data_IF_405833028245
#
_entry.id   IF_405833028245
#
_cell.length_a   1.000
_cell.length_b   1.000
_cell.length_c   1.000
_cell.angle_alpha   90.00
_cell.angle_beta   90.00
_cell.angle_gamma   90.00
#
_symmetry.space_group_name_H-M   'P 1'
#
loop_
_entity.id
_entity.type
_entity.pdbx_description
1 polymer ?
#
# COMPACT_ATOMS: atom_id res chain seq x y z
N UNK A 1 44.69 25.02 43.96
CA UNK A 1 44.20 24.18 43.50
C UNK A 1 42.72 23.81 43.53
N UNK A 2 41.45 24.27 42.59
CA UNK A 2 40.03 24.03 43.04
C UNK A 2 39.73 23.20 41.85
N UNK A 3 39.40 21.95 41.92
CA UNK A 3 38.68 21.69 40.67
C UNK A 3 37.31 22.03 40.08
N UNK A 4 37.21 23.07 39.13
CA UNK A 4 35.59 23.56 38.39
C UNK A 4 35.51 22.36 37.42
N UNK A 5 34.20 22.11 37.92
CA UNK A 5 33.17 21.00 37.60
C UNK A 5 32.53 21.55 36.23
N UNK A 6 32.62 21.34 35.10
CA UNK A 6 31.76 21.76 33.86
C UNK A 6 29.92 21.42 34.15
N UNK A 7 29.08 22.37 34.82
CA UNK A 7 27.74 22.28 34.43
C UNK A 7 27.61 22.03 33.14
N UNK A 8 27.11 20.69 32.80
CA UNK A 8 26.55 20.54 31.19
C UNK A 8 25.07 21.14 31.52
N UNK A 9 24.25 21.14 30.13
CA UNK A 9 23.28 21.53 29.83
C UNK A 9 22.31 20.46 30.02
N UNK A 10 21.63 20.81 31.59
CA UNK A 10 20.44 20.24 32.06
C UNK A 10 18.83 19.88 31.03
N UNK A 11 19.17 18.99 30.12
CA UNK A 11 17.72 18.71 29.16
C UNK A 11 16.96 18.42 30.47
N UNK A 12 16.14 18.98 31.06
CA UNK A 12 14.84 19.26 31.86
C UNK A 12 13.65 18.32 31.36
N UNK A 13 13.44 17.45 32.62
CA UNK A 13 12.21 16.62 31.86
C UNK A 13 10.97 16.96 31.04
N UNK A 14 11.12 17.31 29.92
CA UNK A 14 9.79 17.57 29.17
C UNK A 14 9.69 16.36 28.16
N UNK A 15 8.80 15.44 28.78
CA UNK A 15 8.69 14.27 27.94
C UNK A 15 8.32 14.33 26.25
N UNK A 16 8.00 15.43 25.85
CA UNK A 16 7.56 16.06 24.34
C UNK A 16 8.48 17.03 23.91
N UNK A 17 9.49 17.99 24.57
CA UNK A 17 10.15 18.31 23.72
C UNK A 17 11.07 18.54 21.92
N UNK A 18 10.01 18.42 21.58
CA UNK A 18 10.32 18.56 19.89
C UNK A 18 11.71 18.94 19.22
N UNK A 19 12.79 17.95 19.38
CA UNK A 19 13.85 17.99 18.42
C UNK A 19 13.72 18.83 16.86
N UNK A 20 14.80 20.13 17.02
CA UNK A 20 14.76 19.92 15.26
C UNK A 20 15.69 19.57 14.41
N UNK A 21 16.49 18.52 15.24
CA UNK A 21 16.76 17.38 14.24
C UNK A 21 16.56 16.01 14.56
N UNK A 22 15.44 15.64 14.63
CA UNK A 22 14.72 14.63 15.13
C UNK A 22 13.65 14.35 13.30
N UNK A 23 13.93 14.06 12.37
CA UNK A 23 13.27 13.84 10.64
C UNK A 23 12.63 12.44 11.96
N UNK A 24 11.25 13.22 12.24
CA UNK A 24 10.12 12.30 12.85
C UNK A 24 9.52 11.83 11.64
N UNK A 25 9.64 10.42 11.36
CA UNK A 25 8.39 9.68 10.57
C UNK A 25 7.71 9.80 10.96
N UNK A 26 6.55 10.83 10.22
CA UNK A 26 5.33 11.11 10.62
C UNK A 26 4.23 10.19 10.90
N UNK A 27 3.33 9.90 11.32
CA UNK A 27 2.36 8.95 11.24
C UNK A 27 1.92 8.52 9.85
N UNK A 28 1.97 9.70 9.33
CA UNK A 28 1.83 10.05 7.71
C UNK A 28 2.22 9.30 6.97
N UNK A 29 3.92 8.88 7.97
CA UNK A 29 5.01 8.33 6.34
C UNK A 29 3.75 6.72 6.06
N UNK A 30 3.22 6.01 6.92
CA UNK A 30 2.20 4.85 6.61
C UNK A 30 1.36 5.07 5.24
N UNK A 31 0.90 6.42 5.44
CA UNK A 31 -0.67 7.06 4.59
C UNK A 31 -0.03 7.06 2.98
N UNK A 32 1.65 6.98 2.26
CA UNK A 32 1.68 7.12 1.31
C UNK A 32 1.35 6.59 -0.05
N UNK A 33 0.18 6.21 0.44
CA UNK A 33 -0.53 5.17 -0.85
C UNK A 33 -2.31 6.04 -0.61
N UNK A 34 -2.34 7.35 -0.08
CA UNK A 34 -3.62 7.65 -0.11
C UNK A 34 -3.76 9.07 -0.64
N UNK A 35 -2.20 9.80 -1.37
CA UNK A 35 -2.23 10.93 -1.79
C UNK A 35 -1.12 10.59 -3.47
N UNK A 36 -2.30 10.77 -4.28
CA UNK A 36 -1.61 11.05 -5.84
C UNK A 36 -2.61 10.66 -7.16
N UNK A 37 -3.40 11.85 -6.77
CA UNK A 37 -4.15 11.87 -8.01
C UNK A 37 -5.12 13.33 -7.84
N UNK A 38 -3.49 14.82 -8.45
CA UNK A 38 -3.64 15.71 -8.32
C UNK A 38 -4.20 16.15 -9.38
N UNK A 39 -5.81 15.66 -9.79
CA UNK A 39 -6.62 16.27 -10.60
C UNK A 39 -7.24 17.14 -10.18
N UNK A 40 -6.71 18.73 -11.07
CA UNK A 40 -6.41 19.90 -10.94
C UNK A 40 -7.58 19.91 -11.47
N UNK A 41 -8.84 20.23 -10.83
CA UNK A 41 -10.27 20.52 -11.72
C UNK A 41 -10.46 21.89 -11.11
N UNK A 42 -10.71 22.60 -12.29
CA UNK A 42 -10.96 23.94 -12.25
C UNK A 42 -12.25 23.94 -11.63
N UNK A 43 -12.72 24.75 -11.33
CA UNK A 43 -13.29 25.40 -10.72
C UNK A 43 -14.57 26.16 -11.71
N UNK A 44 -15.73 25.40 -12.37
CA UNK A 44 -16.56 26.37 -13.43
C UNK A 44 -17.36 26.84 -12.21
N UNK A 45 -17.54 28.67 -12.49
CA UNK A 45 -18.05 29.56 -12.26
C UNK A 45 -19.90 29.62 -12.14
N UNK A 46 -21.03 28.72 -11.62
CA UNK A 46 -22.26 29.22 -11.81
C UNK A 46 -22.54 29.51 -10.70
N UNK A 47 -23.68 30.40 -10.97
CA UNK A 47 -24.57 30.95 -10.08
C UNK A 47 -25.55 30.54 -8.91
N UNK A 48 -25.86 31.30 -7.96
CA UNK A 48 -26.32 30.98 -6.90
C UNK A 48 -28.23 31.08 -7.08
N UNK A 49 -28.55 30.10 -6.48
CA UNK A 49 -30.20 30.67 -6.49
C UNK A 49 -30.52 30.01 -4.60
N UNK A 50 -30.84 31.14 -3.85
CA UNK A 50 -31.10 30.60 -2.60
C UNK A 50 -32.29 29.71 -2.46
N UNK A 51 -32.29 28.31 -2.07
CA UNK A 51 -33.93 28.01 -1.60
C UNK A 51 -33.44 27.25 -0.11
N UNK A 52 -33.95 28.05 1.18
CA UNK A 52 -33.75 27.71 2.29
C UNK A 52 -34.85 26.18 2.32
N UNK A 53 -34.38 24.85 2.77
CA UNK A 53 -34.99 24.33 3.17
C UNK A 53 -34.50 23.84 4.57
N UNK A 54 -35.16 24.01 5.86
CA UNK A 54 -35.52 23.44 6.80
C UNK A 54 -35.64 21.77 7.21
N UNK A 55 -34.85 21.32 6.70
CA UNK A 55 -34.83 19.81 7.28
C UNK A 55 -34.37 19.66 8.45
N UNK A 56 -35.02 18.55 9.37
CA UNK A 56 -35.40 18.17 10.84
C UNK A 56 -33.91 17.18 10.80
N UNK A 57 -32.90 17.17 11.74
CA UNK A 57 -31.87 16.70 12.24
C UNK A 57 -32.62 15.53 12.94
N UNK A 58 -32.38 14.35 12.18
CA UNK A 58 -32.87 13.05 12.99
C UNK A 58 -31.59 11.75 12.61
N UNK A 59 -30.38 12.35 12.23
CA UNK A 59 -29.83 11.49 11.51
C UNK A 59 -28.20 11.02 12.61
N UNK A 60 -28.66 12.26 13.87
CA UNK A 60 -26.97 12.39 14.65
C UNK A 60 -26.82 11.08 15.11
N UNK A 61 -27.07 10.17 15.79
CA UNK A 61 -26.87 8.95 16.66
C UNK A 61 -26.95 7.49 16.68
N UNK A 62 -25.95 7.14 15.29
CA UNK A 62 -25.89 5.71 15.50
C UNK A 62 -24.16 5.59 14.94
N UNK A 63 -23.87 6.30 16.24
CA UNK A 63 -21.91 6.14 16.39
C UNK A 63 -22.18 4.67 16.73
N UNK A 64 -21.56 3.87 15.61
CA UNK A 64 -21.27 2.28 16.19
C UNK A 64 -20.36 2.12 16.92
N UNK A 65 -20.31 1.61 18.45
CA UNK A 65 -19.78 1.59 18.91
C UNK A 65 -18.57 0.19 18.22
N UNK A 66 -17.64 0.56 17.89
CA UNK A 66 -16.35 -0.20 17.21
C UNK A 66 -16.01 -1.27 18.13
N UNK A 67 -16.16 -2.49 18.08
CA UNK A 67 -15.48 -2.93 18.79
C UNK A 67 -14.13 -3.29 18.72
N UNK A 68 -13.71 -3.23 19.93
CA UNK A 68 -11.90 -3.08 20.09
C UNK A 68 -11.43 -4.95 19.66
N UNK A 69 -12.12 -5.76 19.98
CA UNK A 69 -11.57 -7.15 19.63
C UNK A 69 -11.48 -7.00 18.01
N UNK A 70 -12.07 -6.17 17.42
CA UNK A 70 -11.77 -6.21 15.43
C UNK A 70 -10.49 -5.19 15.57
N UNK A 71 -10.27 -4.39 15.87
CA UNK A 71 -9.02 -3.19 15.69
C UNK A 71 -7.99 -4.79 16.41
N UNK A 72 -7.77 -5.35 17.33
CA UNK A 72 -7.39 -6.27 17.60
C UNK A 72 -6.87 -6.92 16.46
N UNK A 73 -7.57 -8.40 15.76
CA UNK A 73 -7.96 -8.97 14.99
C UNK A 73 -7.48 -8.27 13.48
N UNK A 74 -7.64 -7.09 13.34
CA UNK A 74 -6.50 -6.32 11.81
C UNK A 74 -5.48 -6.20 12.45
N UNK A 75 -4.92 -5.61 13.46
CA UNK A 75 -3.75 -4.76 13.78
C UNK A 75 -2.84 -7.10 13.46
N UNK A 76 -3.39 -8.03 14.52
CA UNK A 76 -2.80 -9.36 14.00
C UNK A 76 -2.62 -9.48 12.68
N UNK A 77 -3.82 -9.54 11.93
CA UNK A 77 -3.61 -9.91 9.87
C UNK A 77 -2.86 -9.30 9.87
N UNK A 78 -2.48 -7.77 10.19
CA UNK A 78 -1.57 -6.68 9.31
C UNK A 78 -0.41 -7.01 9.98
N UNK A 79 -0.14 -7.62 10.96
CA UNK A 79 1.68 -8.06 11.37
C UNK A 79 1.52 -9.77 10.57
N UNK A 80 0.85 -10.78 10.40
CA UNK A 80 1.14 -11.51 10.09
C UNK A 80 1.16 -11.79 8.19
N UNK A 81 0.61 -10.13 8.02
CA UNK A 81 1.06 -9.98 6.48
C UNK A 81 2.36 -9.51 6.26
N UNK A 82 2.99 -8.76 7.28
CA UNK A 82 4.59 -8.49 7.11
C UNK A 82 5.46 -10.01 7.78
N UNK A 83 5.17 -10.48 8.37
CA UNK A 83 5.70 -11.76 8.80
C UNK A 83 5.68 -12.80 7.43
N UNK A 84 6.66 -11.99 6.72
CA UNK A 84 6.81 -13.33 5.40
C UNK A 84 7.30 -14.28 5.32
N UNK A 85 8.08 -14.77 6.62
CA UNK A 85 9.00 -15.65 6.54
C UNK A 85 7.61 -17.32 7.81
N UNK A 86 6.82 -16.43 8.52
CA UNK A 86 5.86 -17.26 8.99
C UNK A 86 6.71 -17.86 10.94
N UNK A 87 7.63 -17.08 11.18
CA UNK A 87 8.73 -17.23 12.21
C UNK A 87 7.53 -16.79 13.50
N UNK A 88 6.80 -15.69 13.29
CA UNK A 88 6.01 -14.81 14.25
C UNK A 88 6.64 -13.59 14.74
N UNK A 89 7.83 -13.44 14.20
CA UNK A 89 8.51 -12.26 14.01
C UNK A 89 8.62 -11.58 13.21
N UNK A 90 8.39 -9.78 13.46
CA UNK A 90 8.60 -8.86 12.16
C UNK A 90 10.20 -8.89 12.26
N UNK A 91 10.80 -8.96 11.13
CA UNK A 91 12.30 -8.65 11.08
C UNK A 91 12.18 -7.26 10.35
N UNK A 92 13.40 -6.74 10.11
CA UNK A 92 13.54 -5.31 9.79
C UNK A 92 13.64 -5.72 7.82
N UNK A 93 14.19 -6.35 7.57
CA UNK A 93 13.94 -6.67 5.72
C UNK A 93 12.36 -7.03 5.63
N UNK A 94 11.88 -8.04 6.37
CA UNK A 94 10.12 -7.86 5.69
C UNK A 94 9.18 -6.92 5.65
N UNK A 95 9.40 -6.05 6.34
CA UNK A 95 8.75 -4.84 6.92
C UNK A 95 9.36 -3.78 5.60
N UNK A 96 10.90 -3.75 5.36
CA UNK A 96 11.30 -3.40 3.97
C UNK A 96 11.22 -3.55 2.70
N UNK A 97 11.30 -5.01 2.91
CA UNK A 97 10.66 -5.52 1.37
C UNK A 97 9.44 -5.61 1.21
N UNK A 98 8.24 -5.37 1.76
CA UNK A 98 7.27 -5.18 1.53
C UNK A 98 6.46 -4.44 1.32
N UNK A 99 6.82 -3.23 1.83
CA UNK A 99 6.80 -1.67 1.39
C UNK A 99 7.33 -1.41 0.45
N UNK A 100 8.52 -1.80 -0.37
CA UNK A 100 8.76 -1.91 -1.66
C UNK A 100 7.81 -2.38 -2.74
N UNK A 101 7.55 -3.69 -2.17
CA UNK A 101 6.76 -4.13 -3.04
C UNK A 101 5.49 -3.30 -3.36
N UNK A 102 4.91 -2.79 -2.47
CA UNK A 102 3.29 -1.93 -2.29
C UNK A 102 3.85 -0.89 -3.49
N UNK A 103 4.72 -0.07 -3.05
CA UNK A 103 5.22 1.08 -3.69
C UNK A 103 5.33 1.09 -5.36
N UNK A 104 6.02 0.07 -5.95
CA UNK A 104 6.18 -0.62 -7.40
C UNK A 104 4.62 -0.91 -7.65
N UNK A 105 4.01 -1.82 -6.90
CA UNK A 105 2.34 -2.31 -7.21
C UNK A 105 1.82 -0.58 -7.48
N UNK A 106 1.37 0.29 -6.69
CA UNK A 106 0.83 1.28 -6.33
C UNK A 106 1.16 2.13 -7.62
N UNK A 107 2.11 2.50 -7.77
CA UNK A 107 3.04 3.95 -8.28
C UNK A 107 3.64 3.31 -9.76
N UNK A 108 3.74 2.03 -9.55
CA UNK A 108 4.60 2.02 -10.73
C UNK A 108 6.02 2.16 -10.72
N UNK A 109 6.20 2.54 -9.75
CA UNK A 109 8.14 2.94 -9.05
C UNK A 109 9.19 1.93 -9.51
N UNK A 110 9.76 2.30 -10.26
CA UNK A 110 11.03 1.26 -10.94
C UNK A 110 12.25 2.13 -10.81
N UNK A 111 13.40 1.83 -9.76
CA UNK A 111 15.15 2.33 -9.86
C UNK A 111 14.76 2.95 -8.34
N UNK A 112 15.74 4.61 -8.34
CA UNK A 112 16.19 4.92 -7.31
C UNK A 112 15.05 5.39 -6.21
N UNK A 113 14.03 5.65 -6.37
CA UNK A 113 12.81 6.03 -5.12
C UNK A 113 12.82 4.70 -4.66
N UNK A 114 13.03 3.48 -5.26
CA UNK A 114 13.04 2.00 -4.38
C UNK A 114 13.91 2.05 -3.06
N UNK A 115 15.01 2.37 -3.48
CA UNK A 115 15.94 2.63 -2.46
C UNK A 115 15.86 3.84 -1.36
N UNK A 116 15.27 5.07 -1.68
CA UNK A 116 14.64 5.77 -0.72
C UNK A 116 13.64 5.36 0.46
N UNK A 117 12.36 4.76 -0.45
CA UNK A 117 11.70 3.75 0.40
C UNK A 117 11.98 2.63 1.26
N UNK A 118 13.52 2.14 0.85
CA UNK A 118 14.44 1.30 1.25
C UNK A 118 14.73 2.37 3.05
N UNK A 119 15.86 3.01 2.78
CA UNK A 119 15.97 4.14 3.29
C UNK A 119 15.22 4.53 4.36
N UNK A 120 13.83 4.73 4.38
CA UNK A 120 12.89 5.40 5.38
C UNK A 120 12.31 4.14 6.12
N UNK A 121 12.41 2.68 5.74
CA UNK A 121 11.25 2.02 6.26
C UNK A 121 12.74 1.78 7.17
N UNK A 122 13.74 1.53 6.71
CA UNK A 122 15.32 1.16 7.66
C UNK A 122 15.35 1.51 9.20
N UNK A 123 14.90 3.81 9.08
CA UNK A 123 14.95 4.60 9.75
C UNK A 123 13.82 4.00 10.58
N UNK A 124 12.44 4.03 10.12
CA UNK A 124 11.45 3.71 10.70
C UNK A 124 11.53 2.70 12.03
N UNK A 125 12.11 1.28 11.19
CA UNK A 125 12.32 0.05 12.15
C UNK A 125 12.92 0.30 13.25
N UNK A 126 14.34 1.16 12.96
CA UNK A 126 15.31 1.47 14.11
C UNK A 126 15.01 2.43 14.94
N UNK A 127 14.37 3.58 14.99
CA UNK A 127 13.35 4.27 15.45
C UNK A 127 12.46 4.18 16.91
N UNK A 128 11.73 2.95 16.29
CA UNK A 128 10.08 3.01 16.42
C UNK A 128 10.05 1.91 16.81
N UNK A 129 10.43 0.27 16.56
CA UNK A 129 10.75 -0.44 16.86
C UNK A 129 11.62 -1.30 17.71
N UNK A 130 12.71 -1.46 16.88
CA UNK A 130 14.10 -1.93 17.38
C UNK A 130 15.01 -1.00 17.41
N UNK A 131 16.35 -0.70 18.07
CA UNK A 131 17.25 0.43 17.57
C UNK A 131 18.13 -0.37 17.39
N UNK A 132 18.22 -1.63 17.55
CA UNK A 132 19.69 -2.80 17.04
C UNK A 132 18.67 -3.53 15.53
N UNK A 133 17.86 -3.18 15.09
CA UNK A 133 17.49 -4.11 13.94
C UNK A 133 17.20 -5.66 14.33
N UNK A 134 16.56 -5.72 15.25
CA UNK A 134 16.49 -7.24 16.00
C UNK A 134 14.74 -7.40 15.68
N UNK A 135 14.29 -8.93 14.74
CA UNK A 135 13.03 -9.22 14.97
C UNK A 135 12.26 -8.76 16.20
N UNK A 136 11.13 -8.18 15.88
CA UNK A 136 10.20 -8.11 16.94
C UNK A 136 8.95 -8.83 17.21
N UNK A 137 8.62 -9.26 18.53
CA UNK A 137 7.33 -9.91 18.29
C UNK A 137 5.67 -9.62 18.32
N UNK A 138 5.09 -9.92 17.75
CA UNK A 138 3.97 -9.26 17.62
C UNK A 138 3.75 -8.12 18.84
N UNK A 139 3.58 -8.44 20.10
CA UNK A 139 3.65 -7.08 21.25
C UNK A 139 3.66 -5.84 20.95
N UNK A 140 5.60 -5.89 20.22
CA UNK A 140 5.93 -4.75 20.15
C UNK A 140 5.61 -4.23 18.79
N UNK A 141 5.15 -4.79 17.81
CA UNK A 141 4.41 -4.30 16.82
C UNK A 141 3.05 -3.82 17.01
N UNK A 142 1.98 -4.25 17.85
CA UNK A 142 0.86 -3.70 18.19
C UNK A 142 0.49 -2.82 19.09
N UNK A 143 2.07 -2.12 19.71
CA UNK A 143 1.96 -0.78 20.69
C UNK A 143 2.20 -0.16 19.84
N UNK A 144 3.11 -0.50 19.05
CA UNK A 144 3.56 0.90 17.73
C UNK A 144 2.52 0.78 16.74
N UNK A 145 1.49 -0.04 16.11
CA UNK A 145 0.72 -0.20 15.27
C UNK A 145 -0.79 0.90 15.83
N UNK A 146 -0.84 0.62 17.47
CA UNK A 146 -1.83 1.53 17.73
C UNK A 146 -1.51 3.28 18.29
N UNK A 147 0.26 3.25 18.55
CA UNK A 147 0.45 4.40 18.65
C UNK A 147 0.25 5.04 17.32
N UNK A 148 0.72 4.70 16.14
CA UNK A 148 0.23 5.19 14.65
C UNK A 148 -1.30 5.41 14.07
N UNK A 149 -2.19 4.75 14.52
CA UNK A 149 -3.75 4.76 14.66
C UNK A 149 -4.27 6.09 15.68
N UNK A 150 -3.89 6.37 16.71
CA UNK A 150 -4.07 7.25 17.39
C UNK A 150 -3.67 8.45 17.29
N UNK A 151 -2.09 8.61 16.50
CA UNK A 151 -1.88 9.70 15.81
C UNK A 151 -2.23 10.16 14.46
N UNK A 152 -3.01 9.35 13.90
CA UNK A 152 -3.75 9.48 12.65
C UNK A 152 -4.76 10.15 12.76
N UNK A 153 -5.91 8.87 13.71
CA UNK A 153 -7.27 9.40 13.90
C UNK A 153 -7.97 9.11 15.18
N UNK A 154 -8.24 9.47 15.95
CA UNK A 154 -9.09 9.49 17.33
C UNK A 154 -10.16 8.75 17.47
N UNK A 155 -11.01 8.90 16.39
CA UNK A 155 -12.41 8.07 16.01
C UNK A 155 -11.94 6.77 15.87
N UNK A 156 -12.42 5.88 16.51
CA UNK A 156 -12.37 4.14 16.08
C UNK A 156 -13.06 3.89 14.75
N UNK A 157 -13.82 4.10 13.83
CA UNK A 157 -14.64 3.65 13.02
C UNK A 157 -13.01 4.24 11.99
N UNK A 158 -12.75 5.62 11.86
CA UNK A 158 -11.98 5.81 11.27
C UNK A 158 -10.65 4.84 11.21
N UNK A 159 -10.08 4.71 12.79
CA UNK A 159 -9.43 3.83 13.10
C UNK A 159 -8.88 2.47 11.79
N UNK A 160 -10.42 1.46 12.34
CA UNK A 160 -10.80 0.21 11.66
C UNK A 160 -10.71 0.20 10.26
N UNK A 161 -11.55 1.31 9.40
CA UNK A 161 -11.42 1.58 7.92
C UNK A 161 -9.79 1.68 7.55
N UNK A 162 -8.98 2.58 8.23
CA UNK A 162 -7.60 2.96 8.14
C UNK A 162 -6.33 1.57 7.64
N UNK A 163 -7.13 0.83 9.44
CA UNK A 163 -6.31 -0.47 9.54
C UNK A 163 -6.83 -1.55 8.54
N UNK A 164 -8.08 -1.66 7.81
CA UNK A 164 -8.43 -2.42 7.18
C UNK A 164 -7.75 -2.44 5.82
N UNK A 165 -7.51 -1.13 5.36
CA UNK A 165 -6.61 -0.55 4.26
C UNK A 165 -5.60 -1.23 3.84
N UNK A 166 -4.88 -0.98 5.54
CA UNK A 166 -3.28 -1.32 5.68
C UNK A 166 -3.35 -2.66 5.38
N UNK A 167 -4.34 -3.53 5.79
CA UNK A 167 -4.57 -4.80 5.92
C UNK A 167 -4.14 -5.36 4.10
N UNK A 168 -5.31 -4.69 3.40
CA UNK A 168 -5.81 -4.93 1.93
C UNK A 168 -4.37 -4.62 1.44
N UNK A 169 -3.78 -3.53 1.54
CA UNK A 169 -2.11 -3.19 0.54
C UNK A 169 -1.07 -4.37 0.75
N UNK A 170 -0.60 -4.74 2.25
CA UNK A 170 0.09 -5.23 3.12
C UNK A 170 -0.31 -7.18 2.24
N UNK A 171 -1.69 -7.49 2.40
CA UNK A 171 -2.10 -8.43 1.16
C UNK A 171 -1.47 -8.51 -0.28
N UNK A 172 -1.76 -7.40 -0.51
CA UNK A 172 -1.37 -7.36 -2.21
C UNK A 172 -0.39 -7.47 -2.62
N UNK A 173 0.59 -6.40 -1.62
CA UNK A 173 2.47 -6.92 -1.69
C UNK A 173 2.84 -7.80 -1.99
N UNK A 174 2.30 -8.73 -0.92
CA UNK A 174 2.54 -10.38 -0.38
C UNK A 174 2.52 -11.11 -1.52
N UNK A 175 0.81 -10.96 -2.22
CA UNK A 175 0.62 -11.49 -3.32
C UNK A 175 1.48 -11.45 -4.66
N UNK A 176 2.33 -10.50 -4.75
CA UNK A 176 3.36 -9.60 -5.84
C UNK A 176 4.28 -10.40 -5.61
N UNK A 177 4.95 -10.71 -4.76
CA UNK A 177 5.97 -12.01 -4.41
C UNK A 177 6.17 -13.07 -5.13
N UNK A 178 4.75 -14.01 -5.28
CA UNK A 178 4.59 -14.61 -5.89
C UNK A 178 4.60 -14.66 -7.23
N UNK A 179 3.66 -13.74 -8.14
CA UNK A 179 4.09 -13.47 -9.71
C UNK A 179 5.38 -13.14 -9.73
N UNK A 180 5.91 -11.78 -9.28
CA UNK A 180 7.82 -12.16 -9.50
C UNK A 180 8.44 -13.10 -10.11
N UNK A 181 8.30 -13.95 -9.29
CA UNK A 181 9.32 -14.95 -8.91
C UNK A 181 8.98 -16.39 -10.33
N UNK A 182 7.16 -15.86 -10.62
CA UNK A 182 7.08 -16.83 -12.27
C UNK A 182 7.95 -15.87 -13.04
N UNK A 183 7.42 -14.52 -13.11
CA UNK A 183 8.26 -13.85 -14.23
C UNK A 183 9.03 -14.09 -14.77
N UNK A 184 10.35 -14.20 -13.69
CA UNK A 184 11.91 -14.37 -14.07
C UNK A 184 11.99 -15.55 -14.63
N UNK A 185 11.43 -16.69 -15.09
CA UNK A 185 11.47 -17.64 -15.43
C UNK A 185 11.36 -17.75 -17.07
N UNK A 186 10.42 -17.10 -17.48
CA UNK A 186 10.10 -17.01 -19.04
C UNK A 186 11.62 -16.45 -19.52
N UNK A 187 12.21 -17.45 -20.52
CA UNK A 187 14.07 -17.16 -20.79
C UNK A 187 13.48 -16.59 -22.39
N UNK A 188 14.26 -14.80 -22.03
CA UNK A 188 14.53 -14.33 -23.25
C UNK A 188 14.81 -15.13 -24.91
N UNK A 189 13.85 -15.73 -24.55
CA UNK A 189 13.44 -16.39 -26.51
C UNK A 189 13.70 -14.85 -27.34
N UNK A 190 14.67 -14.50 -27.29
CA UNK A 190 15.27 -13.49 -28.58
C UNK A 190 13.90 -13.00 -29.11
N UNK A 191 13.59 -12.00 -29.63
CA UNK A 191 12.10 -11.76 -30.61
C UNK A 191 13.44 -11.69 -32.32
N UNK A 192 14.69 -11.94 -32.17
CA UNK A 192 15.40 -12.45 -33.08
C UNK A 192 15.36 -13.96 -33.58
N UNK A 193 15.05 -14.83 -33.02
CA UNK A 193 14.86 -16.23 -32.67
C UNK A 193 13.37 -16.46 -33.34
N UNK A 194 12.60 -15.64 -33.27
CA UNK A 194 11.16 -15.23 -33.72
C UNK A 194 11.18 -14.94 -35.15
N UNK A 195 12.06 -14.12 -35.84
CA UNK A 195 12.23 -13.48 -36.63
C UNK A 195 12.96 -13.95 -37.59
N UNK A 196 13.66 -15.40 -37.26
CA UNK A 196 14.18 -15.66 -38.04
C UNK A 196 13.71 -17.25 -38.40
N UNK A 197 12.14 -17.55 -37.89
CA UNK A 197 11.12 -18.74 -38.66
C UNK A 197 10.31 -17.54 -39.40
N UNK A 198 10.09 -16.72 -39.59
CA UNK A 198 9.29 -16.40 -40.87
C UNK A 198 9.75 -16.54 -42.45
N UNK A 199 8.85 -17.73 -43.05
CA UNK A 199 8.98 -17.90 -44.14
C UNK A 199 8.97 -17.23 -44.64
N UNK A 200 9.99 -16.45 -45.46
CA UNK A 200 10.22 -15.23 -46.36
C UNK A 200 9.17 -15.67 -47.58
N UNK A 201 7.94 -14.66 -47.70
CA UNK A 201 6.67 -14.80 -48.96
C UNK A 201 7.66 -14.21 -49.76
N UNK A 202 8.34 -14.93 -50.48
CA UNK A 202 8.49 -14.98 -51.82
C UNK A 202 7.21 -14.51 -52.99
N UNK A 203 7.08 -13.22 -53.39
CA UNK A 203 5.97 -13.00 -54.50
C UNK A 203 4.71 -14.07 -55.02
N UNK A 204 4.07 -13.14 -54.76
CA UNK A 204 2.75 -14.04 -55.56
C UNK A 204 2.03 -12.47 -56.09
N UNK A 205 2.47 -12.07 -57.23
CA UNK A 205 1.43 -10.72 -57.94
C UNK A 205 -0.12 -11.39 -57.99
N UNK A 206 -0.58 -10.41 -58.58
CA UNK A 206 -2.37 -10.64 -59.12
C UNK A 206 -3.12 -11.34 -57.99
N UNK A 207 -4.36 -10.99 -57.79
CA UNK A 207 -5.45 -9.86 -58.85
C UNK A 207 -6.39 -9.73 -57.87
N UNK A 208 -6.97 -8.36 -58.54
CA UNK A 208 -8.13 -7.87 -58.26
C UNK A 208 -9.60 -9.13 -58.19
N UNK A 209 -10.54 -8.59 -57.38
CA UNK A 209 -11.98 -8.97 -57.50
C UNK A 209 -12.33 -9.68 -56.51
N UNK A 210 -13.85 -8.93 -56.15
CA UNK A 210 -15.18 -9.54 -55.88
C UNK A 210 -15.58 -9.44 -54.03
N UNK A 211 -15.91 -8.43 -53.40
CA UNK A 211 -16.81 -8.34 -52.43
C UNK A 211 -18.16 -9.49 -52.86
N UNK A 212 -19.08 -9.32 -52.41
CA UNK A 212 -19.38 -9.53 -50.18
C UNK A 212 -20.53 -11.31 -50.37
N UNK A 213 -20.40 -11.44 -49.34
CA UNK A 213 -21.23 -12.33 -49.21
C UNK A 213 -21.61 -12.93 -47.23
N UNK A 214 -22.20 -12.30 -46.37
CA UNK A 214 -23.83 -13.15 -46.26
C UNK A 214 -23.51 -14.46 -45.47
N UNK A 215 -24.13 -14.93 -43.86
CA UNK A 215 -24.46 -15.57 -43.52
C UNK A 215 -23.88 -15.57 -42.20
N UNK A 216 -24.69 -15.73 -41.06
CA UNK A 216 -24.58 -17.01 -40.47
C UNK A 216 -24.15 -17.32 -39.44
N UNK A 217 -24.31 -17.63 -38.18
CA UNK A 217 -25.34 -18.20 -37.33
C UNK A 217 -25.09 -17.87 -35.73
N UNK A 218 -26.31 -18.00 -35.23
CA UNK A 218 -26.05 -18.08 -33.93
C UNK A 218 -25.86 -19.39 -32.92
N UNK A 219 -24.58 -19.75 -32.40
CA UNK A 219 -24.81 -20.97 -31.27
C UNK A 219 -24.30 -20.52 -30.12
N UNK A 220 -25.36 -20.77 -29.24
CA UNK A 220 -25.19 -20.48 -27.86
C UNK A 220 -25.50 -21.91 -27.24
N UNK A 221 -24.75 -22.57 -26.46
CA UNK A 221 -24.74 -23.72 -25.56
C UNK A 221 -25.01 -23.23 -24.46
N UNK A 222 -26.05 -23.19 -23.55
CA UNK A 222 -26.77 -23.29 -22.14
C UNK A 222 -26.04 -24.47 -21.65
N UNK A 223 -25.55 -24.68 -20.83
CA UNK A 223 -25.16 -25.64 -19.64
C UNK A 223 -25.73 -24.95 -18.37
N UNK A 224 -26.91 -26.10 -18.42
CA UNK A 224 -27.30 -25.90 -16.78
C UNK A 224 -26.72 -27.00 -15.83
N UNK A 225 -25.65 -26.47 -14.83
CA UNK A 225 -25.30 -27.75 -13.72
C UNK A 225 -26.16 -28.18 -12.78
N UNK A 226 -26.69 -28.33 -12.27
CA UNK A 226 -27.46 -29.15 -10.93
C UNK A 226 -26.35 -29.64 -10.46
N UNK A 227 -25.88 -29.40 -8.71
CA UNK A 227 -25.51 -30.60 -8.11
C UNK A 227 -24.98 -30.24 -7.32
N UNK A 228 -25.13 -30.66 -5.46
CA UNK A 228 -25.85 -30.96 -4.76
C UNK A 228 -25.58 -30.80 -3.64
#
# INVERSE_FOLDING_TARGET
>A
MGAGTPSGPGCANSAWASCAHCTTVDAADWLFCLDTDDHRSQPSKAAATKRKRRAKDSFADQSRDVDPFRLEELTRELFNAHDLNGDGLLSEMELVSLNEKIAVLHHGKRGPEVEEIRGKYHTLFRTKLDPDGHPVPYETFRTYAKGVLEELDKDPEAQEMILEQFVAEAKSGRDAFDLISVASETPRRTLEERLADIPSTREVSRSAGQSPGSGMELDVPLVAGTGG
#
